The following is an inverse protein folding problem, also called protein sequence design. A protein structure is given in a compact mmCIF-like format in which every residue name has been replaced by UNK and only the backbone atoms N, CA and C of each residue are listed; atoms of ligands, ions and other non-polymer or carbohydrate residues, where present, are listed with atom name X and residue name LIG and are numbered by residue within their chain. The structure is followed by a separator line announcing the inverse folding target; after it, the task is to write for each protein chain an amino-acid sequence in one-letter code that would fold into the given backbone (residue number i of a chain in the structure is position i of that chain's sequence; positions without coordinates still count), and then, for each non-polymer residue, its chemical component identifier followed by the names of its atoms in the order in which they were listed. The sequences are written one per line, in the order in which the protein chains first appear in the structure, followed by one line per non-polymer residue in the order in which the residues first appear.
data_IF_450472344331
#
_entry.id   IF_450472344331
#
_cell.length_a   1.000
_cell.length_b   1.000
_cell.length_c   1.000
_cell.angle_alpha   90.00
_cell.angle_beta   90.00
_cell.angle_gamma   90.00
#
_symmetry.space_group_name_H-M   'P 1'
#
loop_
_entity.id
_entity.type
_entity.pdbx_description
1 polymer ?
#
# COMPACT_ATOMS: atom_id res chain seq x y z
N UNK A 1 -2.91 -10.07 -13.42
CA UNK A 1 -2.52 -11.01 -12.66
C UNK A 1 -2.45 -12.31 -13.32
N UNK A 2 -1.77 -13.29 -13.13
CA UNK A 2 -1.87 -14.19 -13.63
C UNK A 2 -1.91 -14.91 -12.34
N UNK A 3 -3.09 -16.36 -12.44
CA UNK A 3 -3.25 -16.78 -11.34
C UNK A 3 -2.48 -17.22 -10.74
N UNK A 4 -1.18 -17.75 -10.95
CA UNK A 4 -0.19 -19.04 -10.78
C UNK A 4 0.18 -17.72 -9.50
N UNK A 5 0.26 -16.38 -10.28
CA UNK A 5 1.18 -15.21 -9.72
C UNK A 5 0.44 -15.35 -8.29
N UNK A 6 -0.83 -15.24 -8.02
CA UNK A 6 -1.41 -15.27 -6.99
C UNK A 6 -1.39 -16.23 -5.82
N UNK A 7 -1.49 -17.80 -6.39
CA UNK A 7 -0.88 -18.64 -5.91
C UNK A 7 0.06 -18.91 -5.16
N UNK A 8 1.48 -18.38 -5.69
CA UNK A 8 2.44 -18.29 -5.11
C UNK A 8 2.38 -17.45 -4.02
N UNK A 9 2.18 -16.06 -4.27
CA UNK A 9 2.05 -15.04 -2.94
C UNK A 9 0.84 -15.52 -1.80
N UNK A 10 -0.42 -16.04 -2.18
CA UNK A 10 -0.71 -16.79 -1.16
C UNK A 10 0.30 -17.96 -0.31
N UNK A 11 1.23 -18.67 -0.85
CA UNK A 11 1.58 -19.75 -0.30
C UNK A 11 2.91 -18.91 0.04
N UNK A 12 3.61 -18.10 -0.53
CA UNK A 12 4.61 -17.30 0.35
C UNK A 12 4.24 -16.58 2.00
N UNK A 13 3.15 -15.89 1.79
CA UNK A 13 2.15 -15.18 3.07
C UNK A 13 2.31 -16.36 4.33
N UNK A 14 1.13 -17.52 3.65
CA UNK A 14 1.01 -18.28 5.02
C UNK A 14 2.65 -19.10 5.27
N UNK A 15 3.42 -19.44 4.51
CA UNK A 15 4.71 -19.62 5.04
C UNK A 15 5.47 -18.66 5.99
N UNK A 16 5.00 -17.47 5.47
CA UNK A 16 6.22 -16.30 6.61
C UNK A 16 5.30 -16.64 7.91
N UNK A 17 3.81 -16.14 7.60
CA UNK A 17 3.07 -16.06 8.52
C UNK A 17 2.92 -17.55 9.83
N UNK A 18 3.15 -18.91 9.33
CA UNK A 18 3.00 -20.14 10.00
C UNK A 18 4.85 -20.12 10.53
N UNK A 19 5.69 -19.75 9.89
CA UNK A 19 7.09 -19.86 10.39
C UNK A 19 7.58 -18.63 11.53
N UNK A 20 7.06 -17.37 11.29
CA UNK A 20 6.37 -16.48 12.05
C UNK A 20 5.99 -16.73 13.51
N UNK A 21 4.80 -17.43 13.67
CA UNK A 21 4.15 -18.30 14.41
C UNK A 21 4.90 -19.20 15.62
N UNK A 22 5.88 -20.05 14.63
CA UNK A 22 6.28 -21.08 15.19
C UNK A 22 7.86 -20.88 16.00
N UNK A 23 8.17 -19.86 14.78
CA UNK A 23 10.19 -19.48 15.76
C UNK A 23 9.85 -17.84 16.30
N UNK A 24 8.45 -17.28 16.43
CA UNK A 24 8.45 -16.22 17.24
C UNK A 24 8.54 -16.69 18.61
N UNK A 25 8.20 -17.91 19.35
CA UNK A 25 8.42 -18.12 20.43
C UNK A 25 9.95 -17.78 21.25
N UNK A 26 11.11 -18.01 19.91
CA UNK A 26 12.01 -17.98 20.62
C UNK A 26 13.11 -16.23 20.26
N UNK A 27 11.87 -15.48 19.34
CA UNK A 27 12.02 -14.10 19.45
C UNK A 27 12.16 -13.20 20.66
N UNK A 28 13.06 -12.65 21.31
CA UNK A 28 12.65 -11.35 22.13
C UNK A 28 11.86 -10.76 22.06
N UNK A 29 11.23 -9.91 22.79
CA UNK A 29 10.34 -8.67 22.46
C UNK A 29 11.12 -7.60 22.24
N UNK A 30 12.18 -7.58 22.15
CA UNK A 30 13.03 -6.65 22.46
C UNK A 30 13.90 -6.14 20.95
N UNK A 31 13.76 -7.76 20.21
CA UNK A 31 14.15 -7.75 19.07
C UNK A 31 13.20 -7.12 17.56
N UNK A 32 11.82 -7.84 18.61
CA UNK A 32 10.62 -7.51 17.89
C UNK A 32 10.64 -5.35 17.65
N UNK A 33 10.52 -4.98 18.60
CA UNK A 33 10.37 -3.41 18.77
C UNK A 33 10.79 -2.74 17.13
N UNK A 34 12.25 -3.01 17.20
CA UNK A 34 12.83 -2.36 15.69
C UNK A 34 12.59 -2.72 14.43
N UNK A 35 11.02 -4.07 14.53
CA UNK A 35 10.15 -4.11 13.16
C UNK A 35 9.20 -3.79 13.31
N UNK A 36 8.44 -3.16 14.44
CA UNK A 36 7.33 -2.30 14.95
C UNK A 36 7.78 -0.80 14.51
N UNK A 37 8.71 -0.69 14.87
CA UNK A 37 8.86 1.04 14.53
C UNK A 37 9.29 1.09 13.09
N UNK A 38 10.18 0.13 12.33
CA UNK A 38 10.36 0.29 11.09
C UNK A 38 8.82 -0.10 10.30
N UNK A 39 7.77 -1.07 10.59
CA UNK A 39 6.51 -0.80 10.19
C UNK A 39 5.62 0.72 10.74
N UNK A 40 5.90 0.62 11.18
CA UNK A 40 5.31 2.43 12.04
C UNK A 40 5.98 3.41 10.56
N UNK A 41 7.25 3.55 10.88
CA UNK A 41 7.85 4.40 9.56
C UNK A 41 7.59 4.53 8.09
N UNK A 42 7.53 3.27 7.69
CA UNK A 42 7.65 2.88 6.57
C UNK A 42 5.86 3.26 6.79
N UNK A 43 4.60 2.63 7.27
CA UNK A 43 3.26 3.12 6.57
C UNK A 43 3.06 4.76 6.70
N UNK A 44 3.64 5.23 7.91
CA UNK A 44 3.39 6.63 7.64
C UNK A 44 3.96 7.37 6.24
N UNK A 45 4.83 6.88 5.67
CA UNK A 45 5.23 7.40 4.84
C UNK A 45 4.72 6.68 3.78
N UNK A 46 3.96 5.63 3.73
CA UNK A 46 2.65 5.27 2.26
C UNK A 46 1.66 5.94 2.54
N UNK A 47 1.00 6.24 4.18
CA UNK A 47 -0.08 7.01 4.05
C UNK A 47 -0.06 8.69 3.51
N UNK A 48 0.84 9.22 4.05
CA UNK A 48 1.42 10.90 3.18
C UNK A 48 1.58 11.04 2.25
N UNK A 49 2.38 9.80 1.44
CA UNK A 49 2.85 9.74 -0.17
C UNK A 49 1.46 9.69 -0.95
N UNK A 50 0.73 8.72 -0.17
CA UNK A 50 -0.85 8.46 -1.06
C UNK A 50 -1.95 9.17 -0.84
N UNK A 51 -1.78 10.38 0.20
CA UNK A 51 -2.70 11.00 0.72
C UNK A 51 -2.18 12.40 0.09
N UNK A 52 -0.71 12.78 -0.78
CA UNK A 52 -0.35 13.96 -1.85
C UNK A 52 -0.80 13.31 -3.16
N UNK A 53 -0.66 12.08 -3.51
CA UNK A 53 -1.22 11.89 -4.94
C UNK A 53 -2.46 11.66 -4.92
N UNK A 54 -3.33 11.40 -4.07
CA UNK A 54 -5.11 11.63 -4.12
C UNK A 54 -5.39 13.12 -4.59
N UNK A 55 -4.68 14.13 -3.83
CA UNK A 55 -5.18 15.08 -3.78
C UNK A 55 -4.86 16.26 -5.25
N UNK A 56 -3.00 15.36 -5.96
CA UNK A 56 -2.67 16.00 -7.10
C UNK A 56 -2.92 15.10 -7.76
N UNK A 57 -3.21 14.54 -8.22
CA UNK A 57 -2.86 13.71 -9.45
C UNK A 57 -4.98 13.44 -9.84
N UNK A 58 -5.85 13.60 -9.13
CA UNK A 58 -7.37 12.99 -8.56
C UNK A 58 -7.72 14.00 -8.31
N UNK A 59 -8.03 15.05 -8.59
CA UNK A 59 -9.11 16.48 -7.69
C UNK A 59 -10.46 15.91 -8.61
N UNK A 60 -9.97 15.81 -9.73
CA UNK A 60 -11.95 16.01 -10.72
C UNK A 60 -12.60 14.62 -10.39
N UNK A 61 -11.89 13.87 -10.42
CA UNK A 61 -12.07 12.19 -9.99
C UNK A 61 -12.57 12.38 -8.83
N UNK A 62 -12.41 12.81 -7.57
CA UNK A 62 -12.89 12.78 -6.20
C UNK A 62 -13.84 13.75 -6.32
N UNK A 63 -14.08 14.87 -6.85
CA UNK A 63 -15.15 15.41 -7.39
C UNK A 63 -16.43 15.03 -7.72
N UNK A 64 -15.80 14.20 -8.92
CA UNK A 64 -17.34 13.11 -9.51
C UNK A 64 -17.53 11.68 -8.78
N UNK A 65 -16.76 11.46 -8.13
CA UNK A 65 -16.70 10.41 -6.98
C UNK A 65 -18.32 10.73 -5.88
N UNK A 66 -17.64 11.67 -5.50
CA UNK A 66 -18.57 12.83 -4.13
C UNK A 66 -19.87 13.02 -4.75
N UNK A 67 -20.18 13.45 -6.05
CA UNK A 67 -20.86 14.20 -7.33
C UNK A 67 -22.14 13.54 -7.04
N UNK A 68 -23.64 14.05 -7.45
CA UNK A 68 -24.55 12.91 -7.15
C UNK A 68 -24.98 12.48 -8.51
N UNK A 69 -24.27 12.58 -9.64
CA UNK A 69 -24.64 11.42 -10.44
C UNK A 69 -24.71 9.89 -9.46
N UNK A 70 -25.81 8.70 -10.79
CA UNK A 70 -25.63 7.72 -10.72
C UNK A 70 -24.75 7.02 -10.62
N UNK A 71 -24.91 5.36 -9.93
CA UNK A 71 -23.40 5.28 -9.56
C UNK A 71 -23.18 4.00 -10.75
N UNK A 72 -23.78 3.80 -11.52
CA UNK A 72 -23.18 2.95 -12.76
C UNK A 72 -22.69 4.06 -14.08
N UNK A 73 -22.52 5.50 -13.86
CA UNK A 73 -22.29 6.26 -14.87
C UNK A 73 -20.75 6.35 -14.50
N UNK A 74 -20.47 5.89 -12.90
CA UNK A 74 -19.14 6.31 -12.10
C UNK A 74 -18.36 5.63 -12.04
N UNK A 75 -18.53 3.93 -12.38
CA UNK A 75 -17.88 2.96 -11.66
C UNK A 75 -16.46 2.86 -12.34
N UNK A 76 -16.08 2.97 -13.82
CA UNK A 76 -14.50 3.12 -13.57
C UNK A 76 -13.83 3.84 -12.78
N UNK A 77 -14.12 5.21 -12.85
CA UNK A 77 -13.74 6.22 -11.70
C UNK A 77 -14.05 5.77 -10.61
N UNK A 78 -15.13 5.49 -9.60
CA UNK A 78 -14.80 4.76 -8.64
C UNK A 78 -13.44 3.60 -8.55
N UNK A 79 -13.43 2.67 -9.34
CA UNK A 79 -12.95 1.79 -8.96
C UNK A 79 -11.34 2.06 -9.29
N UNK A 80 -10.99 3.19 -10.41
CA UNK A 80 -9.57 3.97 -10.31
C UNK A 80 -9.16 4.66 -8.95
N UNK A 81 -10.20 5.36 -8.18
CA UNK A 81 -9.88 5.92 -6.95
C UNK A 81 -9.86 5.18 -5.48
N UNK A 82 -10.46 3.87 -5.59
CA UNK A 82 -10.38 2.65 -4.78
C UNK A 82 -9.07 1.74 -4.71
N UNK A 83 -8.27 2.10 -6.11
CA UNK A 83 -7.13 1.05 -6.18
C UNK A 83 -5.85 2.18 -5.35
N UNK A 84 -6.13 3.36 -5.61
CA UNK A 84 -5.15 4.50 -4.91
C UNK A 84 -5.68 4.79 -3.41
N UNK A 85 -6.79 4.02 -2.52
CA UNK A 85 -7.03 3.92 -1.60
C UNK A 85 -6.78 2.87 -0.68
N UNK A 86 -6.16 1.90 -1.80
CA UNK A 86 -6.19 0.25 -0.90
C UNK A 86 -4.95 0.50 -0.12
N UNK A 87 -3.66 1.28 -0.77
CA UNK A 87 -2.47 1.41 0.03
C UNK A 87 -2.77 2.21 1.44
N UNK A 88 -3.42 3.49 1.38
CA UNK A 88 -4.05 4.18 2.30
C UNK A 88 -4.49 3.49 3.71
N UNK A 89 -5.34 2.76 3.07
CA UNK A 89 -6.40 1.93 3.91
C UNK A 89 -5.40 0.70 5.00
N UNK A 90 -4.30 -0.15 4.42
CA UNK A 90 -3.66 -0.84 4.68
C UNK A 90 -2.61 -0.28 5.63
N UNK A 91 -2.23 1.20 5.33
CA UNK A 91 -1.13 1.75 5.91
C UNK A 91 -1.57 2.20 7.29
N UNK A 92 -2.80 2.96 7.43
CA UNK A 92 -3.61 3.03 8.45
C UNK A 92 -3.67 1.77 9.18
N UNK A 93 -4.40 1.01 8.58
CA UNK A 93 -4.59 -0.34 9.69
C UNK A 93 -3.13 -0.74 10.48
N UNK A 94 -2.40 -0.50 9.50
CA UNK A 94 -0.78 -1.13 10.32
C UNK A 94 -0.04 -0.58 10.78
N UNK A 95 -0.41 0.77 11.08
CA UNK A 95 -0.12 2.38 11.91
C UNK A 95 -1.09 1.63 13.32
N UNK A 96 -2.55 1.62 12.90
CA UNK A 96 -3.26 1.29 14.03
C UNK A 96 -2.78 0.45 15.25
N UNK A 97 -2.41 -0.84 14.44
CA UNK A 97 -2.11 -2.20 15.44
C UNK A 97 -0.95 -1.52 16.16
N UNK A 98 0.29 -1.23 15.14
CA UNK A 98 1.29 -0.94 15.46
C UNK A 98 1.81 0.48 16.75
N UNK A 99 0.81 1.05 16.27
CA UNK A 99 0.89 1.82 17.86
C UNK A 99 -0.41 1.47 19.19
N UNK A 100 -1.24 0.26 19.26
CA UNK A 100 -2.03 0.00 20.02
C UNK A 100 -0.67 -1.27 20.39
N UNK A 101 0.15 -2.10 19.95
CA UNK A 101 1.25 -3.34 20.56
C UNK A 101 2.20 -1.82 21.12
N UNK A 102 2.62 -1.33 20.98
CA UNK A 102 3.43 0.18 21.36
C UNK A 102 3.17 0.44 23.02
N UNK A 103 1.29 0.76 22.89
CA UNK A 103 0.98 1.08 24.00
C UNK A 103 0.72 -0.23 24.96
N UNK A 104 -0.02 -1.07 24.70
CA UNK A 104 -0.35 -2.05 24.90
C UNK A 104 0.81 -3.13 26.08
N UNK A 105 1.91 -2.74 25.28
CA UNK A 105 2.94 -4.27 25.32
C UNK A 105 3.44 -3.66 26.98
N UNK A 106 3.97 -2.29 27.18
CA UNK A 106 4.56 -2.11 28.47
C UNK A 106 3.72 -2.16 29.72
N UNK A 107 2.32 -1.98 29.53
CA UNK A 107 0.88 -1.84 30.43
C UNK A 107 1.54 -3.56 30.74
N UNK A 108 1.34 -4.49 29.84
CA UNK A 108 1.43 -6.30 29.93
C UNK A 108 2.19 -6.75 30.66
N UNK A 109 3.36 -5.77 30.49
CA UNK A 109 5.09 -5.78 31.14
C UNK A 109 4.40 -5.92 32.77
N UNK A 110 3.56 -4.96 33.39
CA UNK A 110 3.34 -4.79 34.76
C UNK A 110 2.63 -5.72 35.36
N UNK A 111 1.93 -7.10 34.75
CA UNK A 111 1.42 -8.06 35.23
C UNK A 111 2.08 -9.19 35.49
N UNK A 112 2.57 -9.84 36.96
CA UNK A 112 2.88 -10.92 36.86
C UNK A 112 2.45 -12.13 36.43
N UNK A 113 1.31 -12.06 36.50
CA UNK A 113 0.73 -13.07 36.01
C UNK A 113 0.75 -13.31 34.32
N UNK A 114 1.06 -12.69 33.81
CA UNK A 114 1.50 -12.96 32.48
C UNK A 114 2.44 -13.17 31.64
N UNK A 115 3.50 -13.05 32.83
CA UNK A 115 4.38 -13.33 32.38
C UNK A 115 4.83 -15.24 32.07
N UNK A 116 4.18 -15.92 32.56
CA UNK A 116 3.66 -17.39 32.46
C UNK A 116 3.75 -17.71 31.15
N UNK A 117 3.03 -17.01 30.32
CA UNK A 117 2.39 -17.05 29.20
C UNK A 117 3.73 -16.19 28.33
N UNK A 118 4.32 -15.67 28.38
CA UNK A 118 5.54 -14.94 27.69
C UNK A 118 5.63 -15.24 26.76
N UNK A 119 6.02 -16.75 26.28
CA UNK A 119 6.44 -17.31 24.97
C UNK A 119 5.42 -17.22 24.22
N UNK A 120 4.06 -17.46 24.65
CA UNK A 120 2.88 -17.27 23.44
C UNK A 120 2.99 -15.67 23.43
N UNK A 121 2.57 -14.73 24.39
CA UNK A 121 2.56 -13.42 23.64
C UNK A 121 3.88 -13.00 22.71
N UNK A 122 4.58 -13.42 22.83
CA UNK A 122 6.23 -13.13 21.98
C UNK A 122 5.87 -13.85 20.46
N UNK A 123 5.30 -15.34 20.33
CA UNK A 123 4.85 -15.85 19.22
C UNK A 123 3.99 -15.00 18.51
N UNK A 124 3.18 -14.88 19.18
CA UNK A 124 1.71 -14.16 18.52
C UNK A 124 2.00 -12.81 18.14
N UNK A 125 2.94 -12.10 18.73
CA UNK A 125 3.41 -10.81 18.30
C UNK A 125 3.98 -11.02 17.43
N UNK A 126 5.14 -11.69 17.03
CA UNK A 126 5.78 -12.15 16.28
C UNK A 126 5.18 -12.59 14.80
N UNK A 127 4.23 -13.05 15.02
CA UNK A 127 3.29 -13.69 13.61
C UNK A 127 2.79 -12.35 13.20
N UNK A 128 2.23 -11.31 13.99
CA UNK A 128 1.45 -10.52 13.85
C UNK A 128 2.44 -9.32 13.11
N UNK A 129 3.38 -9.40 13.01
CA UNK A 129 4.72 -8.51 12.23
C UNK A 129 4.69 -9.56 11.33
N UNK A 130 4.71 -10.19 11.14
CA UNK A 130 5.25 -11.42 9.77
C UNK A 130 3.72 -10.86 8.75
N UNK A 131 2.68 -10.66 9.80
CA UNK A 131 1.70 -10.45 8.74
C UNK A 131 1.60 -9.72 8.02
N UNK A 132 1.76 -7.98 9.40
CA UNK A 132 1.92 -6.85 9.11
C UNK A 132 2.89 -6.84 7.74
N UNK A 133 4.15 -6.84 8.32
CA UNK A 133 5.27 -6.62 7.03
C UNK A 133 4.44 -7.67 5.66
N UNK A 134 3.94 -8.36 5.70
CA UNK A 134 3.55 -8.51 4.09
C UNK A 134 2.55 -8.14 3.76
N UNK A 135 1.57 -7.58 4.61
CA UNK A 135 0.35 -6.98 3.95
C UNK A 135 0.89 -4.70 3.25
N UNK A 136 1.85 -4.76 4.73
CA UNK A 136 3.11 -3.65 3.81
C UNK A 136 3.54 -4.04 2.41
N UNK A 137 4.09 -5.18 2.65
CA UNK A 137 4.95 -5.02 1.01
C UNK A 137 4.04 -4.97 0.03
N UNK A 138 3.10 -5.96 0.12
CA UNK A 138 1.88 -5.66 -1.28
C UNK A 138 1.42 -3.74 -1.22
N UNK A 139 1.32 -3.31 -0.07
CA UNK A 139 0.82 -1.84 -0.04
C UNK A 139 1.91 -1.18 -0.46
N UNK A 140 3.34 -1.27 -0.79
CA UNK A 140 4.03 -0.87 -1.19
C UNK A 140 4.06 -1.00 -2.84
N UNK A 141 4.05 -1.85 -3.16
CA UNK A 141 3.69 -1.96 -4.83
C UNK A 141 2.55 -1.85 -5.37
N UNK A 142 1.95 -1.26 -4.96
CA UNK A 142 0.82 -0.83 -5.11
C UNK A 142 0.55 0.65 -5.27
N UNK A 143 1.45 0.91 -4.28
CA UNK A 143 2.00 2.48 -4.38
C UNK A 143 2.85 2.86 -6.00
N UNK A 144 3.36 2.14 -6.54
CA UNK A 144 3.92 2.03 -7.52
C UNK A 144 2.42 2.72 -8.89
N UNK A 145 1.47 1.89 -8.67
CA UNK A 145 0.70 2.29 -9.49
C UNK A 145 0.48 3.67 -10.26
N UNK A 146 0.21 4.23 -9.64
CA UNK A 146 0.02 6.14 -9.87
C UNK A 146 1.49 6.50 -11.12
N UNK A 147 2.68 5.68 -10.48
CA UNK A 147 3.58 6.12 -11.46
C UNK A 147 3.73 5.61 -12.59
N UNK A 148 2.88 4.30 -12.89
CA UNK A 148 3.36 3.63 -14.20
C UNK A 148 1.65 4.46 -15.14
N UNK A 149 1.00 4.21 -14.41
CA UNK A 149 -0.54 5.62 -15.25
C UNK A 149 -0.03 6.65 -16.20
N UNK A 150 0.42 7.54 -15.07
CA UNK A 150 1.49 8.73 -15.57
C UNK A 150 2.36 8.85 -16.50
N UNK A 151 2.85 7.52 -16.89
CA UNK A 151 3.73 7.00 -17.78
C UNK A 151 3.20 6.53 -18.79
N UNK A 152 1.87 5.62 -18.86
CA UNK A 152 0.75 5.51 -20.09
C UNK A 152 0.55 6.73 -20.43
N UNK A 153 -0.21 7.85 -19.66
CA UNK A 153 -0.97 9.11 -20.35
C UNK A 153 0.06 10.00 -20.59
N UNK A 154 1.26 9.74 -20.51
CA UNK A 154 2.39 10.08 -21.06
C UNK A 154 2.61 10.15 -22.64
N UNK A 155 3.04 8.72 -22.57
CA UNK A 155 3.54 8.14 -23.99
C UNK A 155 2.28 8.03 -24.80
N UNK A 156 0.77 8.13 -24.37
CA UNK A 156 0.08 8.45 -25.04
C UNK A 156 -0.23 10.05 -26.08
N UNK A 157 0.11 10.70 -24.89
CA UNK A 157 -0.11 12.31 -25.65
C UNK A 157 1.20 12.06 -26.34
N UNK A 158 2.35 11.66 -26.33
CA UNK A 158 3.42 12.04 -26.78
C UNK A 158 3.38 11.45 -28.44
N UNK A 159 3.02 10.32 -28.80
CA UNK A 159 2.08 9.52 -29.65
C UNK A 159 1.47 10.61 -30.22
N UNK A 160 0.47 11.25 -29.98
CA UNK A 160 -0.74 11.85 -30.37
C UNK A 160 -0.13 12.83 -31.18
N UNK A 161 1.09 13.82 -30.26
CA UNK A 161 1.58 14.64 -30.75
C UNK A 161 2.22 14.85 -32.27
N UNK A 162 3.09 13.20 -32.10
CA UNK A 162 3.96 13.25 -33.51
C UNK A 162 2.94 12.47 -34.14
N UNK A 163 1.46 11.85 -34.11
CA UNK A 163 0.91 11.74 -35.14
C UNK A 163 0.35 13.40 -35.85
N UNK A 164 -0.07 13.90 -34.94
CA UNK A 164 -0.15 15.49 -35.98
C UNK A 164 0.61 16.23 -35.91
N UNK A 165 2.12 16.02 -35.76
CA UNK A 165 3.12 16.81 -36.26
C UNK A 165 3.19 15.85 -37.70
N UNK A 166 3.08 14.58 -37.93
CA UNK A 166 3.30 14.11 -38.98
C UNK A 166 2.28 14.65 -39.97
N UNK A 167 1.01 14.43 -39.47
CA UNK A 167 -0.36 14.96 -40.35
C UNK A 167 0.16 16.84 -40.87
N UNK A 168 0.63 17.26 -40.27
CA UNK A 168 1.07 19.47 -40.64
C UNK A 168 1.63 18.82 -41.96
N UNK A 169 1.09 19.63 -42.54
CA UNK A 169 1.17 19.78 -44.40
C UNK A 169 2.19 20.29 -44.32
N UNK A 170 4.06 19.86 -44.35
CA UNK A 170 4.89 20.59 -44.80
C UNK A 170 5.06 22.05 -45.26
N UNK A 171 4.91 23.40 -43.86
CA UNK A 171 5.12 24.58 -44.65
C UNK A 171 6.14 24.67 -45.79
N UNK A 172 5.77 24.73 -47.03
CA UNK A 172 6.52 24.55 -48.05
C UNK A 172 6.80 26.16 -48.32
N UNK A 173 8.20 26.88 -48.42
CA UNK A 173 8.31 28.33 -48.08
C UNK A 173 7.58 28.71 -48.86
N UNK A 174 7.15 30.00 -48.38
CA UNK A 174 7.02 31.06 -49.17
C UNK A 174 8.19 32.03 -49.36
N UNK A 175 9.24 31.28 -50.47
CA UNK A 175 10.07 32.57 -50.60
C UNK A 175 9.68 33.63 -51.66
N UNK A 176 9.67 34.82 -51.02
CA UNK A 176 9.36 35.90 -52.07
C UNK A 176 10.20 36.57 -51.49
#
# INVERSE_FOLDING_TARGET
MNIYIKIVGVIIFVGIVVASALLGKHIPFKEQMPIYDGLRSTSSIIFAVMGAWIALLYPSKLSKAFGKKAYDEKKDDIEQINRLFRPLIYSTVILMVVISMSFVVPLAKQIESLLQYKEIFRSLSFAIIGLLTFVQFWSLILTLIPGDSIKDDLDEVKQREEMLNRMRPGKKGTNK
#
